data_IF_247954739693
#
_entry.id   IF_247954739693
#
_cell.length_a   1.000
_cell.length_b   1.000
_cell.length_c   1.000
_cell.angle_alpha   90.00
_cell.angle_beta   90.00
_cell.angle_gamma   90.00
#
_symmetry.space_group_name_H-M   'P 1'
#
loop_
_entity.id
_entity.type
_entity.pdbx_description
1 polymer ?
#
# COMPACT_ATOMS: atom_id res chain seq x y z
N UNK A 1 27.53 15.38 -21.13
CA UNK A 1 25.77 16.22 -21.16
C UNK A 1 25.04 14.88 -20.22
N UNK A 2 24.52 13.93 -21.25
CA UNK A 2 23.36 12.73 -20.86
C UNK A 2 23.45 12.03 -19.35
N UNK A 3 24.78 11.75 -18.91
CA UNK A 3 25.07 10.93 -17.72
C UNK A 3 24.91 11.89 -16.53
N UNK A 4 24.57 13.70 -16.55
CA UNK A 4 24.49 14.55 -15.64
C UNK A 4 22.90 14.37 -15.30
N UNK A 5 22.22 14.07 -16.90
CA UNK A 5 20.87 14.06 -16.52
C UNK A 5 20.49 12.96 -15.99
N UNK A 6 20.67 11.90 -16.35
CA UNK A 6 20.49 10.57 -15.51
C UNK A 6 20.78 10.76 -14.14
N UNK A 7 21.67 10.79 -13.55
CA UNK A 7 22.14 10.84 -12.60
C UNK A 7 20.97 11.89 -11.38
N UNK A 8 20.71 13.21 -12.20
CA UNK A 8 19.87 13.72 -11.63
C UNK A 8 18.17 13.75 -11.20
N UNK A 9 18.34 12.67 -12.66
CA UNK A 9 16.49 12.42 -12.64
C UNK A 9 16.83 11.09 -11.69
N UNK A 10 17.60 10.48 -11.56
CA UNK A 10 17.86 8.80 -10.51
C UNK A 10 17.37 9.67 -8.56
N UNK A 11 18.50 10.41 -8.79
CA UNK A 11 18.31 11.22 -7.59
C UNK A 11 17.16 12.04 -7.19
N UNK A 12 16.28 12.62 -8.21
CA UNK A 12 14.72 13.01 -7.81
C UNK A 12 13.84 12.60 -8.07
N UNK A 13 13.85 10.86 -8.56
CA UNK A 13 13.03 10.18 -8.15
C UNK A 13 13.03 9.50 -6.45
N UNK A 14 14.38 9.04 -6.27
CA UNK A 14 15.09 8.37 -4.75
C UNK A 14 14.32 9.68 -4.02
N UNK A 15 14.77 10.74 -3.88
CA UNK A 15 14.15 11.80 -3.15
C UNK A 15 12.79 12.03 -3.05
N UNK A 16 12.57 11.93 -4.18
CA UNK A 16 10.45 11.58 -4.09
C UNK A 16 10.22 10.61 -3.54
N UNK A 17 10.53 9.27 -4.07
CA UNK A 17 9.73 8.03 -3.04
C UNK A 17 10.56 8.41 -1.96
N UNK A 18 11.52 8.79 -1.25
CA UNK A 18 11.83 8.94 0.18
C UNK A 18 10.74 9.30 0.82
N UNK A 19 10.31 10.60 0.39
CA UNK A 19 9.21 11.67 1.07
C UNK A 19 8.11 11.26 1.11
N UNK A 20 7.73 10.92 0.13
CA UNK A 20 6.20 10.49 -0.34
C UNK A 20 5.76 9.33 0.95
N UNK A 21 5.08 9.89 1.44
CA UNK A 21 4.45 9.22 2.67
C UNK A 21 3.21 7.89 1.79
N UNK A 22 3.43 6.86 2.40
CA UNK A 22 2.56 5.34 2.18
C UNK A 22 1.28 5.80 2.51
N UNK A 23 0.18 5.31 1.55
CA UNK A 23 -1.20 5.54 1.46
C UNK A 23 -1.96 4.25 1.45
N UNK A 24 -3.25 4.27 2.41
CA UNK A 24 -3.68 3.40 2.54
C UNK A 24 -4.93 3.47 1.89
N UNK A 25 -5.28 2.83 0.44
CA UNK A 25 -6.27 3.14 -0.44
C UNK A 25 -7.10 2.32 -0.27
N UNK A 26 -7.46 1.10 0.15
CA UNK A 26 -8.43 0.24 1.02
C UNK A 26 -7.81 -0.96 1.32
N UNK A 27 -8.63 -1.52 2.17
CA UNK A 27 -8.55 -2.70 3.56
C UNK A 27 -9.60 -3.47 2.66
N UNK A 28 -9.22 -4.79 2.21
CA UNK A 28 -9.99 -5.46 1.60
C UNK A 28 -9.73 -7.07 2.43
N UNK A 29 -10.89 -8.08 2.73
CA UNK A 29 -10.90 -9.91 3.65
C UNK A 29 -9.41 -10.26 2.60
N UNK A 30 -9.07 -11.00 3.46
CA UNK A 30 -7.78 -11.74 3.72
C UNK A 30 -6.46 -10.74 3.66
N UNK A 31 -6.76 -10.20 4.57
CA UNK A 31 -5.83 -8.84 5.17
C UNK A 31 -4.92 -8.47 4.14
N UNK A 32 -5.62 -8.19 3.33
CA UNK A 32 -4.79 -7.11 1.74
C UNK A 32 -5.33 -5.57 2.03
N UNK A 33 -4.16 -5.20 1.71
CA UNK A 33 -3.99 -3.92 2.02
C UNK A 33 -3.63 -2.96 0.80
N UNK A 34 -4.20 -2.37 -0.37
CA UNK A 34 -4.12 -1.64 -1.19
C UNK A 34 -3.00 -0.28 -0.90
N UNK A 35 -2.36 0.15 -1.27
CA UNK A 35 -1.48 1.10 -1.03
C UNK A 35 -1.28 1.85 -2.60
N UNK A 36 -0.88 3.57 -2.09
CA UNK A 36 0.21 3.75 -2.91
C UNK A 36 1.40 4.56 -2.48
N UNK A 37 2.22 4.79 -3.06
CA UNK A 37 3.33 5.18 -2.67
C UNK A 37 4.16 4.37 -1.99
N UNK A 38 4.01 3.03 -1.70
CA UNK A 38 4.75 1.47 -1.95
C UNK A 38 6.64 1.71 -1.80
N UNK A 39 6.96 1.93 -0.86
CA UNK A 39 8.34 2.06 -0.75
C UNK A 39 8.97 0.69 -1.77
N UNK A 40 10.04 1.07 -2.59
CA UNK A 40 10.65 -0.01 -3.43
C UNK A 40 11.26 -0.86 -2.96
N UNK A 41 12.09 -0.70 -1.50
CA UNK A 41 13.31 -1.32 -1.26
C UNK A 41 12.62 -2.29 -0.05
N UNK A 42 12.68 -3.65 -0.07
CA UNK A 42 11.93 -4.60 0.71
C UNK A 42 12.39 -4.07 2.26
N UNK A 43 13.56 -3.41 2.31
CA UNK A 43 13.84 -2.84 4.10
C UNK A 43 12.93 -1.72 4.47
N UNK A 44 13.15 -1.24 3.57
CA UNK A 44 11.69 0.13 4.08
C UNK A 44 10.44 -0.68 4.01
N UNK A 45 9.62 -1.29 3.19
CA UNK A 45 8.48 -2.15 2.91
C UNK A 45 8.39 -2.82 4.45
N UNK A 46 9.28 -3.36 5.04
CA UNK A 46 9.56 -4.31 6.00
C UNK A 46 9.32 -3.33 7.65
N UNK A 47 10.57 -2.09 7.41
CA UNK A 47 9.74 -0.84 8.52
C UNK A 47 9.04 -0.08 8.64
N UNK A 48 8.35 -0.16 7.20
CA UNK A 48 6.67 0.50 7.05
C UNK A 48 6.21 -0.10 7.61
N UNK A 49 5.43 -1.41 7.57
CA UNK A 49 5.29 -2.93 8.11
C UNK A 49 5.78 -2.07 9.58
N UNK A 50 6.12 -2.85 10.18
CA UNK A 50 6.85 -2.08 11.92
C UNK A 50 5.93 -0.98 12.57
N UNK A 51 6.62 -0.47 11.45
CA UNK A 51 6.03 1.43 12.29
C UNK A 51 4.49 1.30 11.98
N UNK A 52 3.74 0.64 11.55
CA UNK A 52 2.62 0.90 11.15
C UNK A 52 1.43 -0.43 11.39
N UNK A 53 2.12 -1.78 12.07
CA UNK A 53 0.96 -2.40 12.18
C UNK A 53 -0.14 -2.20 13.31
N UNK A 54 0.11 -1.72 14.18
CA UNK A 54 -0.56 -1.55 16.13
C UNK A 54 -1.16 -0.69 15.19
N UNK A 55 -1.24 0.95 14.39
CA UNK A 55 -1.88 1.18 14.36
C UNK A 55 -3.35 0.71 12.81
N UNK A 56 -2.90 -0.07 12.00
CA UNK A 56 -3.82 -0.82 10.90
C UNK A 56 -3.71 -1.76 12.00
N UNK A 57 -4.05 -2.39 12.88
CA UNK A 57 -4.42 -3.37 13.65
C UNK A 57 -6.41 -2.58 14.51
N UNK A 58 -5.71 -1.27 15.19
CA UNK A 58 -6.60 -0.77 15.68
C UNK A 58 -7.57 -0.04 14.76
N UNK A 59 -7.26 0.20 13.66
CA UNK A 59 -8.20 1.10 12.49
C UNK A 59 -8.99 0.08 11.79
N UNK A 60 -8.31 -1.25 11.05
CA UNK A 60 -8.77 -2.02 9.83
C UNK A 60 -9.04 -3.36 11.10
N UNK A 61 -8.57 -4.06 11.97
CA UNK A 61 -9.05 -5.65 12.67
C UNK A 61 -7.64 -6.62 12.57
N UNK A 62 -6.95 -6.15 11.13
CA UNK A 62 -5.97 -6.81 10.66
C UNK A 62 -4.30 -6.65 11.12
N UNK A 63 -3.91 -8.28 11.28
CA UNK A 63 -3.69 -9.01 10.59
C UNK A 63 -4.71 -10.31 11.41
N UNK A 64 -5.70 -10.93 10.98
CA UNK A 64 -6.01 -11.98 11.52
C UNK A 64 -4.26 -13.03 11.62
N UNK A 65 -5.37 -13.67 13.08
CA UNK A 65 -4.02 -14.63 13.17
C UNK A 65 -4.84 -16.26 13.05
N UNK A 66 -4.29 -16.77 12.69
CA UNK A 66 -4.53 -17.98 12.42
C UNK A 66 -4.77 -18.96 13.96
N UNK A 67 -4.72 -20.11 13.49
CA UNK A 67 -5.17 -21.00 15.06
C UNK A 67 -4.18 -20.93 15.86
N UNK A 68 -2.26 -21.63 14.99
CA UNK A 68 -1.30 -21.73 15.26
C UNK A 68 -0.57 -20.36 15.88
N UNK A 69 -1.29 -19.09 15.62
CA UNK A 69 -0.82 -17.91 16.29
C UNK A 69 -0.03 -16.82 15.36
N UNK A 70 0.24 -17.65 14.21
CA UNK A 70 0.55 -16.70 12.72
C UNK A 70 -0.16 -16.26 12.57
N UNK A 71 0.60 -15.04 11.54
CA UNK A 71 -0.49 -14.44 10.52
C UNK A 71 0.20 -14.19 9.34
N UNK A 72 -0.78 -14.19 8.03
CA UNK A 72 -0.27 -13.23 6.64
C UNK A 72 -0.76 -11.93 6.55
N UNK A 73 -0.19 -10.75 5.82
CA UNK A 73 -0.53 -10.01 5.59
C UNK A 73 0.07 -9.73 4.04
N UNK A 74 -0.65 -8.86 3.59
CA UNK A 74 -0.47 -8.88 2.04
C UNK A 74 -0.91 -7.22 1.48
N UNK A 75 0.23 -6.58 1.55
CA UNK A 75 0.40 -5.30 0.94
C UNK A 75 0.67 -4.82 -0.51
N UNK A 76 0.03 -4.07 -1.52
CA UNK A 76 -0.09 -4.52 -2.34
C UNK A 76 -0.13 -3.04 -2.99
N UNK A 77 0.98 -2.47 -3.78
CA UNK A 77 1.24 -1.43 -4.60
C UNK A 77 -0.01 -1.32 -5.96
N UNK A 78 -1.33 -1.44 -6.38
CA UNK A 78 -1.66 -1.57 -6.88
C UNK A 78 -1.56 -0.92 -8.52
N UNK A 79 -0.68 -0.54 -8.41
CA UNK A 79 -0.24 0.96 -9.76
C UNK A 79 -1.70 1.15 -10.37
N UNK A 80 -2.16 1.49 -11.29
CA UNK A 80 -3.57 1.76 -12.14
C UNK A 80 -4.34 1.20 -12.01
N UNK A 81 -4.63 -0.37 -11.82
CA UNK A 81 -5.67 -1.28 -12.06
C UNK A 81 -6.75 -1.06 -11.47
N UNK A 82 -6.66 -0.86 -9.95
CA UNK A 82 -7.48 -0.41 -8.94
C UNK A 82 -8.48 0.47 -8.98
N UNK A 83 -9.94 0.44 -8.90
CA UNK A 83 -10.82 1.42 -8.84
C UNK A 83 -11.17 1.34 -7.25
N UNK A 84 -11.33 2.66 -6.61
CA UNK A 84 -11.77 2.96 -5.42
C UNK A 84 -13.27 3.10 -5.52
N UNK A 85 -13.27 2.26 -5.14
CA UNK A 85 -14.91 2.57 -4.48
C UNK A 85 -15.37 3.32 -3.28
N UNK A 86 -15.79 4.54 -3.60
CA UNK A 86 -16.32 5.87 -2.39
C UNK A 86 -17.40 5.72 -1.91
N UNK A 87 -18.31 4.28 -2.12
CA UNK A 87 -19.67 4.52 -1.64
C UNK A 87 -20.48 5.38 -2.02
N UNK A 88 -20.40 5.67 -3.51
CA UNK A 88 -21.62 6.73 -3.96
C UNK A 88 -22.10 6.10 -5.11
N UNK A 89 -23.53 6.57 -5.13
CA UNK A 89 -24.16 5.79 -6.21
C UNK A 89 -23.15 5.49 -8.20
N UNK A 90 -22.39 6.17 -8.27
CA UNK A 90 -21.07 6.43 -9.06
C UNK A 90 -20.62 5.29 -9.53
N UNK A 91 -20.24 5.14 -8.30
CA UNK A 91 -18.92 3.76 -8.69
C UNK A 91 -19.82 2.57 -7.75
N UNK A 92 -21.15 2.62 -7.51
CA UNK A 92 -21.83 1.37 -7.74
C UNK A 92 -21.47 0.06 -8.42
N UNK A 93 -21.23 0.34 -9.71
CA UNK A 93 -20.96 -0.31 -10.96
C UNK A 93 -19.45 -1.47 -10.26
N UNK A 94 -18.78 -1.04 -9.39
CA UNK A 94 -17.63 -2.00 -9.01
C UNK A 94 -17.91 -2.75 -8.21
N UNK A 95 -19.03 -2.80 -7.53
CA UNK A 95 -19.73 -3.84 -6.47
C UNK A 95 -20.35 -4.63 -7.05
N UNK A 96 -19.89 -6.30 -6.74
CA UNK A 96 -20.21 -7.61 -6.85
C UNK A 96 -22.36 -7.56 -6.57
N UNK A 97 -23.33 -7.20 -7.65
CA UNK A 97 -24.42 -7.00 -6.85
C UNK A 97 -24.73 -8.63 -5.95
N UNK A 98 -25.76 -8.76 -5.03
CA UNK A 98 -25.74 -10.21 -4.81
C UNK A 98 -27.27 -10.79 -5.26
#
# INVERSE_FOLDING_TARGET
MIAGVIAAAAGGWLLWQYLTPVEIVAVHDEDTILVRHFPYLKSRQIAWWEANKEKINADYGIPHKYSDGSYGVVVMDFGKGYRVDRGTDQDADLLCFD
#
